data_IF_919859698054
#
_entry.id   IF_919859698054
#
_cell.length_a   1.000
_cell.length_b   1.000
_cell.length_c   1.000
_cell.angle_alpha   90.00
_cell.angle_beta   90.00
_cell.angle_gamma   90.00
#
_symmetry.space_group_name_H-M   'P 1'
#
loop_
_entity.id
_entity.type
_entity.pdbx_description
1 polymer ?
#
# COMPACT_ATOMS: atom_id res chain seq x y z
N UNK A 1 15.76 -15.44 -11.60
CA UNK A 1 15.14 -16.41 -12.03
C UNK A 1 15.26 -17.55 -11.20
N UNK A 2 14.03 -18.76 -10.92
CA UNK A 2 14.38 -19.65 -10.12
C UNK A 2 13.91 -21.18 -11.13
N UNK A 3 14.43 -22.02 -11.40
CA UNK A 3 14.45 -23.15 -11.52
C UNK A 3 13.96 -24.57 -10.64
N UNK A 4 12.46 -24.65 -10.47
CA UNK A 4 12.60 -25.98 -9.31
C UNK A 4 12.60 -27.28 -10.47
N UNK A 5 13.83 -28.53 -10.38
CA UNK A 5 13.54 -29.88 -10.89
C UNK A 5 13.04 -30.39 -9.91
N UNK A 6 12.23 -31.16 -9.99
CA UNK A 6 11.22 -32.57 -9.40
C UNK A 6 11.89 -33.98 -10.30
N UNK A 7 11.92 -35.05 -9.48
CA UNK A 7 12.95 -36.14 -9.87
C UNK A 7 12.27 -37.76 -9.13
N UNK A 8 11.72 -38.52 -9.67
CA UNK A 8 11.44 -38.30 -11.57
C UNK A 8 10.39 -37.69 -11.69
N UNK A 9 9.49 -37.65 -10.80
CA UNK A 9 8.41 -36.83 -11.13
C UNK A 9 7.10 -36.76 -9.68
N UNK A 10 6.13 -36.28 -9.40
CA UNK A 10 5.39 -35.83 -8.76
C UNK A 10 4.77 -34.59 -8.37
N UNK A 11 3.89 -34.51 -7.48
CA UNK A 11 3.37 -33.13 -7.39
C UNK A 11 3.68 -32.46 -5.90
N UNK A 12 3.89 -31.28 -6.33
CA UNK A 12 4.27 -30.48 -5.32
C UNK A 12 3.37 -28.94 -5.00
N UNK A 13 2.56 -29.02 -3.66
CA UNK A 13 1.55 -28.02 -3.37
C UNK A 13 1.74 -26.84 -3.31
N UNK A 14 3.58 -26.62 -2.53
CA UNK A 14 3.27 -25.30 -2.80
C UNK A 14 5.31 -24.96 -2.54
N UNK A 15 5.57 -24.06 -3.78
CA UNK A 15 6.98 -23.65 -3.63
C UNK A 15 7.01 -22.00 -3.05
N UNK A 16 7.42 -21.86 -1.86
CA UNK A 16 8.18 -20.51 -1.14
C UNK A 16 8.92 -19.87 -0.90
N UNK A 17 9.35 -19.00 -2.06
CA UNK A 17 11.29 -18.12 -1.71
C UNK A 17 10.95 -16.98 -0.65
N UNK A 18 11.48 -16.51 -0.04
CA UNK A 18 11.51 -15.66 0.73
C UNK A 18 12.99 -14.91 0.71
N UNK A 19 12.65 -13.33 0.48
CA UNK A 19 13.45 -12.22 0.14
C UNK A 19 13.39 -10.64 0.42
N UNK A 20 14.27 -10.14 0.25
CA UNK A 20 13.53 -8.74 -0.25
C UNK A 20 13.74 -8.35 -1.52
N UNK A 21 12.41 -8.74 -2.12
CA UNK A 21 12.34 -7.30 -3.92
C UNK A 21 13.88 -6.47 -3.78
N UNK A 22 14.31 -7.20 -4.93
CA UNK A 22 15.14 -6.19 -5.33
C UNK A 22 14.92 -5.62 -6.69
N UNK A 23 14.73 -4.02 -6.79
CA UNK A 23 14.02 -3.37 -8.31
C UNK A 23 16.18 -2.52 -8.29
N UNK A 24 16.81 -2.28 -9.49
CA UNK A 24 17.58 -1.47 -9.94
C UNK A 24 16.83 -0.15 -9.99
N UNK A 25 16.67 0.66 -9.53
CA UNK A 25 16.35 2.09 -9.75
C UNK A 25 17.14 3.45 -10.58
N UNK A 26 18.70 2.86 -10.77
CA UNK A 26 19.57 3.41 -11.73
C UNK A 26 19.01 3.63 -13.30
N UNK A 27 18.38 2.42 -13.57
CA UNK A 27 18.00 2.44 -15.44
C UNK A 27 16.52 3.06 -15.51
N UNK A 28 16.14 3.79 -14.68
CA UNK A 28 14.85 4.36 -14.77
C UNK A 28 14.60 5.48 -16.28
N UNK A 29 13.56 4.88 -16.97
CA UNK A 29 13.51 6.38 -18.02
C UNK A 29 13.71 7.43 -17.04
N UNK A 30 13.90 8.61 -17.93
CA UNK A 30 13.23 10.03 -16.83
C UNK A 30 12.61 10.50 -17.17
N UNK A 31 11.10 10.39 -16.15
CA UNK A 31 9.80 11.01 -16.32
C UNK A 31 9.07 10.04 -16.33
N UNK A 32 9.35 8.44 -16.15
CA UNK A 32 8.33 7.37 -15.83
C UNK A 32 7.80 7.63 -14.37
N UNK A 33 6.37 7.59 -14.56
CA UNK A 33 6.01 7.52 -13.38
C UNK A 33 5.37 5.69 -12.88
N UNK A 34 5.93 5.65 -11.09
CA UNK A 34 6.19 3.95 -11.22
C UNK A 34 5.11 3.71 -9.78
N UNK A 35 4.71 2.62 -9.61
CA UNK A 35 4.07 2.24 -8.19
C UNK A 35 4.90 2.23 -7.25
N UNK A 36 5.34 3.60 -6.34
CA UNK A 36 6.00 3.46 -5.32
C UNK A 36 5.81 2.65 -4.53
N UNK A 37 4.97 2.15 -4.61
CA UNK A 37 4.52 1.34 -3.17
C UNK A 37 4.07 -0.06 -3.46
N UNK A 38 4.09 -0.41 -4.60
CA UNK A 38 4.18 -1.77 -4.84
C UNK A 38 4.95 -2.40 -4.52
N UNK A 39 4.49 -3.81 -4.11
CA UNK A 39 5.69 -5.31 -3.33
C UNK A 39 6.68 -5.42 -4.11
N UNK A 40 6.94 -5.47 -5.57
CA UNK A 40 7.82 -5.53 -6.78
C UNK A 40 8.53 -4.83 -6.64
N UNK A 41 8.50 -3.56 -6.60
CA UNK A 41 8.84 -2.55 -6.14
C UNK A 41 9.99 -2.64 -5.01
N UNK A 42 9.82 -3.13 -4.58
CA UNK A 42 10.32 -3.29 -2.86
C UNK A 42 9.24 -1.75 -1.32
N UNK A 43 8.29 -2.28 -2.20
CA UNK A 43 6.76 -1.60 -0.91
C UNK A 43 6.83 -2.49 -0.17
N UNK A 44 6.60 -1.61 0.93
CA UNK A 44 6.41 -2.95 2.73
C UNK A 44 5.12 -2.13 3.07
N UNK A 45 4.29 -2.60 3.76
CA UNK A 45 3.26 -2.94 4.70
C UNK A 45 4.03 -3.08 6.64
N UNK A 46 4.35 -1.93 7.15
CA UNK A 46 4.78 -2.20 8.19
C UNK A 46 3.88 -2.42 9.48
N UNK A 47 2.59 -1.68 9.62
CA UNK A 47 2.10 -1.59 10.65
C UNK A 47 0.46 -0.97 10.37
N UNK A 48 0.00 -1.67 10.86
CA UNK A 48 -1.80 -1.23 11.05
C UNK A 48 -2.71 -1.61 12.33
N UNK A 49 -3.55 -0.58 11.97
CA UNK A 49 -4.34 -0.86 13.54
C UNK A 49 -5.44 -2.34 13.70
N UNK A 50 -5.62 -2.84 12.72
CA UNK A 50 -6.98 -4.04 12.48
C UNK A 50 -5.88 -4.95 10.98
N UNK A 51 -5.93 -6.23 11.04
CA UNK A 51 -6.03 -7.39 10.09
C UNK A 51 -6.90 -8.08 10.18
N UNK A 52 -8.18 -8.35 10.61
CA UNK A 52 -8.88 -9.18 11.13
C UNK A 52 -9.38 -10.45 10.04
N UNK A 53 -9.50 -9.60 8.49
CA UNK A 53 -9.95 -10.45 7.44
C UNK A 53 -9.01 -10.72 6.22
N UNK A 54 -8.42 -9.33 6.34
CA UNK A 54 -7.37 -9.33 5.48
C UNK A 54 -5.92 -8.87 5.48
N UNK A 55 -5.15 -9.14 5.11
CA UNK A 55 -4.13 -9.18 5.95
C UNK A 55 -3.20 -7.70 5.06
N UNK A 56 -2.66 -6.68 5.96
CA UNK A 56 -2.18 -5.00 5.34
C UNK A 56 -1.68 -5.63 3.81
N UNK A 57 -0.21 -6.55 3.67
CA UNK A 57 0.23 -6.71 2.67
C UNK A 57 -0.34 -6.95 1.56
N UNK A 58 -1.50 -7.55 1.44
CA UNK A 58 -2.02 -7.49 -0.05
C UNK A 58 -2.17 -6.05 -0.51
N UNK A 59 -2.61 -5.18 0.06
CA UNK A 59 -2.47 -3.97 -0.55
C UNK A 59 -1.52 -3.87 -1.59
N UNK A 60 -0.37 -4.32 -1.71
CA UNK A 60 0.74 -4.02 -2.70
C UNK A 60 0.83 -5.27 -3.30
N UNK A 61 0.29 -5.75 -3.49
CA UNK A 61 0.40 -7.09 -4.25
C UNK A 61 -0.07 -6.60 -5.68
N UNK A 62 0.74 -7.24 -6.55
CA UNK A 62 0.69 -7.16 -7.85
C UNK A 62 -1.03 -7.53 -8.53
N UNK A 63 -0.89 -6.15 -9.93
CA UNK A 63 -2.44 -6.87 -10.60
C UNK A 63 -3.44 -6.97 -9.65
N UNK A 64 -4.74 -6.58 -10.33
CA UNK A 64 -6.18 -6.43 -8.94
C UNK A 64 -6.35 -7.82 -8.54
N UNK A 65 -6.76 -7.27 -7.42
CA UNK A 65 -7.63 -8.54 -6.38
C UNK A 65 -8.54 -9.17 -7.23
N UNK A 66 -8.34 -10.48 -6.63
CA UNK A 66 -9.53 -11.82 -7.51
C UNK A 66 -10.47 -11.92 -6.18
N UNK A 67 -10.80 -11.89 -5.33
CA UNK A 67 -11.63 -11.88 -4.53
C UNK A 67 -10.94 -10.94 -3.37
N UNK A 68 -12.18 -10.71 -2.26
CA UNK A 68 -12.01 -9.91 -1.03
C UNK A 68 -10.89 -10.48 0.15
N UNK A 69 -10.30 -11.72 0.09
CA UNK A 69 -9.21 -12.41 0.82
C UNK A 69 -7.77 -12.05 0.08
N UNK A 70 -8.38 -11.65 -0.99
CA UNK A 70 -7.01 -10.98 -1.70
C UNK A 70 -6.40 -9.19 -1.36
N UNK A 71 -7.58 -8.98 -0.61
CA UNK A 71 -7.22 -7.39 -0.07
C UNK A 71 -6.60 -7.42 1.70
N UNK A 72 -6.98 -6.45 2.24
CA UNK A 72 -6.99 -5.53 3.34
C UNK A 72 -8.25 -5.24 4.01
N UNK A 73 -8.56 -6.24 4.82
CA UNK A 73 -9.78 -5.80 5.84
C UNK A 73 -10.00 -5.82 6.88
N UNK A 74 -10.49 -4.52 7.61
CA UNK A 74 -10.64 -4.56 9.50
C UNK A 74 -11.88 -4.93 9.83
N UNK A 75 -11.78 -5.47 10.75
CA UNK A 75 -12.92 -5.80 11.66
C UNK A 75 -13.13 -4.58 11.77
N UNK A 76 -15.15 -4.89 11.89
CA UNK A 76 -16.22 -3.52 11.92
C UNK A 76 -15.83 -2.96 13.55
N UNK A 77 -15.58 -1.88 13.22
CA UNK A 77 -15.14 -0.74 14.68
C UNK A 77 -16.36 -0.22 15.08
N UNK A 78 -16.64 -0.40 16.14
CA UNK A 78 -17.88 -0.69 17.20
C UNK A 78 -17.39 0.42 18.11
N UNK A 79 -15.79 1.34 18.49
CA UNK A 79 -15.46 2.14 19.20
C UNK A 79 -15.01 3.14 17.85
N UNK A 80 -15.01 4.52 19.33
CA UNK A 80 -14.91 5.81 18.34
C UNK A 80 -13.29 5.69 17.42
N UNK A 81 -13.15 6.29 16.02
CA UNK A 81 -11.78 6.08 15.88
C UNK A 81 -11.81 5.84 14.40
N UNK A 82 -10.72 5.46 14.04
CA UNK A 82 -10.65 4.87 11.92
C UNK A 82 -9.46 3.62 12.10
N UNK A 83 -9.55 3.15 10.93
CA UNK A 83 -8.90 1.93 10.37
C UNK A 83 -7.66 2.45 10.08
N UNK A 84 -5.96 2.36 9.65
CA UNK A 84 -5.15 2.67 9.48
C UNK A 84 -4.47 1.87 8.93
N UNK A 85 -3.16 1.90 7.92
CA UNK A 85 -1.97 1.05 7.47
C UNK A 85 -0.98 1.92 7.45
N UNK A 86 0.21 1.98 7.48
CA UNK A 86 1.44 2.41 7.38
C UNK A 86 2.70 1.44 5.98
N UNK A 87 3.24 2.28 5.12
CA UNK A 87 3.70 1.53 4.41
C UNK A 87 4.99 2.27 4.04
N UNK A 88 5.90 1.69 3.85
CA UNK A 88 7.13 2.21 3.61
C UNK A 88 7.33 2.14 1.65
N UNK A 89 7.37 3.33 1.26
CA UNK A 89 8.07 3.22 -0.44
C UNK A 89 9.48 1.92 -0.67
N UNK A 90 9.16 1.88 -1.49
CA UNK A 90 10.25 0.90 -2.30
C UNK A 90 11.59 1.65 -2.40
N UNK A 91 11.23 3.14 -2.84
CA UNK A 91 12.33 4.54 -3.16
C UNK A 91 11.47 5.39 -2.32
N UNK A 92 12.39 6.47 -2.14
CA UNK A 92 12.09 7.96 -2.01
C UNK A 92 11.70 8.54 -3.63
N UNK A 93 10.78 9.08 -3.22
CA UNK A 93 9.94 9.97 -4.31
C UNK A 93 9.03 11.00 -4.26
N UNK A 94 8.17 11.42 -5.48
CA UNK A 94 7.21 12.17 -5.28
C UNK A 94 6.08 11.29 -5.74
N UNK A 95 4.48 11.57 -5.03
CA UNK A 95 3.99 10.99 -5.76
C UNK A 95 2.94 11.73 -6.60
N UNK A 96 2.61 11.25 -7.51
CA UNK A 96 1.98 12.20 -8.58
C UNK A 96 0.32 12.03 -9.11
N UNK A 97 -0.14 10.49 -8.51
CA UNK A 97 -1.26 9.92 -8.00
C UNK A 97 -1.37 8.91 -7.33
N UNK A 98 -2.78 8.63 -6.72
CA UNK A 98 -2.82 7.74 -5.48
C UNK A 98 -4.37 6.67 -5.82
N UNK A 99 -4.18 5.61 -6.10
CA UNK A 99 -5.47 4.20 -6.45
C UNK A 99 -5.82 4.09 -5.09
N UNK A 100 -6.65 3.95 -4.75
CA UNK A 100 -7.48 3.26 -3.83
C UNK A 100 -8.29 2.48 -4.12
N UNK A 101 -8.56 1.37 -4.38
CA UNK A 101 -9.60 0.28 -4.68
C UNK A 101 -9.91 -0.32 -3.57
N UNK A 102 -11.61 -0.22 -3.99
CA UNK A 102 -12.33 -1.02 -3.26
C UNK A 102 -13.06 -2.23 -3.85
N UNK A 103 -12.31 -2.95 -5.01
CA UNK A 103 -12.77 -3.92 -5.42
C UNK A 103 -13.00 -5.04 -4.70
N UNK A 104 -14.38 -5.63 -4.96
CA UNK A 104 -15.13 -6.63 -4.64
C UNK A 104 -15.44 -6.33 -2.96
N UNK A 105 -15.14 -5.54 -2.29
CA UNK A 105 -16.16 -4.52 -1.05
C UNK A 105 -17.08 -4.14 -1.70
N UNK A 106 -18.46 -4.63 -1.26
CA UNK A 106 -19.79 -4.25 -1.48
C UNK A 106 -20.13 -3.44 -0.50
N UNK A 107 -20.15 -4.28 0.65
CA UNK A 107 -20.83 -3.80 2.18
C UNK A 107 -20.53 -3.27 3.11
N UNK A 108 -18.84 -3.71 2.72
CA UNK A 108 -17.63 -3.21 3.96
C UNK A 108 -16.66 -2.75 3.17
N UNK A 109 -17.39 -2.04 2.87
CA UNK A 109 -15.99 -0.77 2.03
C UNK A 109 -16.23 -0.08 3.01
N UNK A 110 -14.91 0.74 3.08
CA UNK A 110 -14.66 2.22 3.69
C UNK A 110 -15.72 3.57 3.19
N UNK A 111 -16.10 4.09 3.88
CA UNK A 111 -16.48 5.37 3.60
C UNK A 111 -15.98 6.73 3.25
N UNK A 112 -14.81 6.72 3.16
CA UNK A 112 -14.08 7.30 2.83
C UNK A 112 -11.98 7.04 3.27
N UNK A 113 -11.30 7.59 2.48
CA UNK A 113 -9.99 7.93 3.28
C UNK A 113 -9.16 9.04 2.85
N UNK A 114 -8.10 9.40 3.74
CA UNK A 114 -7.07 10.09 3.44
C UNK A 114 -5.65 9.44 3.51
N UNK A 115 -4.25 10.01 2.91
CA UNK A 115 -3.28 9.49 2.96
C UNK A 115 -2.78 10.62 3.64
N UNK A 116 -1.61 10.66 4.78
CA UNK A 116 -0.27 11.37 5.21
C UNK A 116 0.92 10.63 4.76
N UNK A 117 1.73 11.25 4.86
CA UNK A 117 2.91 11.03 4.09
C UNK A 117 4.12 12.22 5.29
N UNK A 118 5.69 11.86 4.79
CA UNK A 118 6.91 11.83 5.71
C UNK A 118 8.10 11.33 4.49
N UNK A 119 9.15 11.30 4.76
CA UNK A 119 10.03 11.44 4.27
C UNK A 119 10.77 11.05 6.25
N UNK A 120 11.16 9.89 5.88
CA UNK A 120 11.80 9.54 7.38
C UNK A 120 12.91 8.93 7.39
N UNK A 121 14.13 9.17 7.94
CA UNK A 121 15.37 8.92 7.87
C UNK A 121 15.32 7.69 8.98
N UNK A 122 15.48 6.17 8.99
CA UNK A 122 15.70 5.37 9.93
C UNK A 122 14.60 5.81 10.53
N UNK A 123 14.64 4.52 11.80
CA UNK A 123 13.68 4.20 12.64
C UNK A 123 13.60 2.58 13.07
N UNK A 124 12.95 2.61 14.20
CA UNK A 124 11.91 0.97 14.08
C UNK A 124 10.40 1.44 14.38
N UNK A 125 9.46 0.46 13.59
CA UNK A 125 8.60 0.15 13.37
C UNK A 125 7.49 0.98 14.33
N UNK A 126 8.21 0.61 15.60
CA UNK A 126 6.92 1.55 16.82
C UNK A 126 7.16 2.94 16.80
N UNK A 127 8.59 3.53 16.28
CA UNK A 127 9.26 4.97 15.86
C UNK A 127 8.28 5.39 15.06
N UNK A 128 7.94 4.91 14.01
CA UNK A 128 7.77 5.60 12.85
C UNK A 128 5.68 5.77 13.06
N UNK A 129 5.38 4.31 13.88
CA UNK A 129 3.82 4.51 13.92
C UNK A 129 3.71 5.42 14.74
N UNK A 130 4.11 5.61 15.95
CA UNK A 130 3.97 7.29 16.74
C UNK A 130 4.31 8.41 15.72
N UNK A 131 5.04 8.77 14.92
CA UNK A 131 5.50 9.84 14.47
C UNK A 131 4.35 9.86 12.98
N UNK A 132 3.55 8.85 12.93
CA UNK A 132 2.99 8.94 11.74
C UNK A 132 1.59 9.79 12.23
N UNK A 133 0.90 9.99 13.28
CA UNK A 133 0.18 10.62 13.44
C UNK A 133 0.04 12.38 13.33
N UNK A 134 1.41 12.58 12.89
CA UNK A 134 2.05 14.00 12.97
C UNK A 134 2.48 14.55 11.28
N UNK A 135 2.33 13.40 10.80
CA UNK A 135 2.87 13.43 9.01
C UNK A 135 1.48 14.36 8.36
N UNK A 136 2.00 15.05 7.74
CA UNK A 136 1.73 16.06 6.76
C UNK A 136 0.45 15.27 5.64
N UNK A 137 -0.56 15.74 5.35
CA UNK A 137 -1.55 15.17 4.55
C UNK A 137 -1.21 15.26 2.96
N UNK A 138 -0.87 13.89 2.81
CA UNK A 138 -0.87 14.30 1.05
C UNK A 138 -2.09 13.99 0.17
N UNK A 139 -3.53 12.90 1.01
CA UNK A 139 -4.17 13.08 0.17
C UNK A 139 -5.30 13.25 1.07
N UNK A 140 -5.81 14.65 1.06
CA UNK A 140 -7.19 15.00 2.27
C UNK A 140 -8.41 13.91 2.11
N UNK A 141 -9.67 14.33 3.04
CA UNK A 141 -10.67 12.98 2.97
C UNK A 141 -11.05 13.00 1.88
N UNK A 142 -11.08 11.81 1.33
CA UNK A 142 -12.07 11.84 -0.53
C UNK A 142 -13.13 10.69 0.02
N UNK A 143 -13.83 11.06 -0.34
CA UNK A 143 -15.04 9.50 -0.37
C UNK A 143 -14.69 8.41 -1.29
N UNK A 144 -15.44 7.37 -1.02
CA UNK A 144 -14.77 5.50 -1.17
C UNK A 144 -16.61 5.29 -1.92
N UNK A 145 -16.90 4.68 -2.57
CA UNK A 145 -17.87 3.99 -3.14
C UNK A 145 -17.43 2.68 -3.06
N UNK A 146 -18.53 1.94 -3.17
CA UNK A 146 -18.45 0.29 -3.17
C UNK A 146 -17.79 -0.43 -4.70
N UNK A 147 -17.07 -1.37 -4.59
CA UNK A 147 -16.49 -2.20 -5.56
C UNK A 147 -15.79 -1.60 -6.60
N UNK A 148 -14.66 -0.27 -6.24
CA UNK A 148 -14.44 0.88 -7.62
C UNK A 148 -13.38 1.07 -7.41
N UNK A 149 -12.56 1.36 -8.32
CA UNK A 149 -10.82 1.71 -8.32
C UNK A 149 -11.25 3.66 -8.07
N UNK A 150 -10.65 4.32 -7.31
CA UNK A 150 -10.83 5.68 -7.19
C UNK A 150 -9.02 6.08 -7.21
N UNK A 151 -9.15 6.83 -8.14
CA UNK A 151 -7.89 7.53 -8.65
C UNK A 151 -7.87 8.92 -8.37
N UNK A 152 -6.77 9.33 -7.44
CA UNK A 152 -6.54 10.66 -6.72
C UNK A 152 -5.03 11.46 -7.56
N UNK A 153 -5.53 12.45 -8.41
CA UNK A 153 -4.18 12.87 -8.92
C UNK A 153 -4.55 14.56 -8.77
N UNK A 154 -5.28 15.51 -8.86
CA UNK A 154 -5.88 16.73 -8.49
C UNK A 154 -5.84 16.85 -6.90
N UNK A 155 -5.90 16.11 -6.54
CA UNK A 155 -6.46 16.18 -4.94
C UNK A 155 -4.95 16.33 -4.08
N UNK A 156 -4.21 15.95 -4.95
CA UNK A 156 -2.71 15.75 -4.02
C UNK A 156 -2.29 16.61 -3.61
N UNK A 157 -1.62 17.16 -2.69
CA UNK A 157 -1.01 18.15 -1.71
C UNK A 157 0.46 17.78 -1.94
N UNK A 158 1.64 18.49 -3.02
CA UNK A 158 2.94 18.67 -2.80
C UNK A 158 4.11 18.51 -1.69
N UNK A 159 4.13 17.84 -1.40
CA UNK A 159 5.07 17.41 0.14
C UNK A 159 6.64 16.71 -0.37
N UNK A 160 6.38 16.75 -1.90
CA UNK A 160 8.10 16.96 -2.32
C UNK A 160 8.63 15.33 -2.20
N UNK A 161 9.31 14.72 -2.23
CA UNK A 161 9.80 13.23 -1.82
C UNK A 161 9.55 12.64 -0.32
N UNK A 162 8.60 11.65 -0.73
CA UNK A 162 8.40 10.83 0.80
C UNK A 162 8.92 9.19 0.81
N UNK A 163 9.07 8.76 1.72
CA UNK A 163 9.61 7.44 2.23
C UNK A 163 8.72 6.85 2.64
N UNK A 164 7.36 7.01 3.13
CA UNK A 164 6.58 6.19 4.25
C UNK A 164 5.25 7.06 3.69
N UNK A 165 3.90 6.37 3.76
CA UNK A 165 2.40 6.95 4.14
C UNK A 165 1.86 6.13 5.01
N UNK A 166 0.69 6.72 5.23
CA UNK A 166 -0.02 6.27 6.27
C UNK A 166 -1.62 6.50 5.54
N UNK A 167 -2.32 5.03 5.28
CA UNK A 167 -4.01 5.40 4.60
C UNK A 167 -4.57 4.79 5.51
N UNK A 168 -5.65 6.20 5.65
CA UNK A 168 -6.52 6.34 7.35
C UNK A 168 -7.56 5.82 5.96
N UNK A 169 -8.46 5.06 6.61
CA UNK A 169 -10.27 4.59 6.28
C UNK A 169 -10.94 5.39 7.27
N UNK A 170 -12.27 5.22 6.90
CA UNK A 170 -12.85 5.59 7.50
C UNK A 170 -14.41 4.90 7.40
N UNK A 171 -15.00 4.35 8.68
CA UNK A 171 -14.48 4.29 10.12
C UNK A 171 -13.44 2.90 10.01
N UNK A 172 -13.78 1.73 9.04
CA UNK A 172 -13.83 0.36 9.15
C UNK A 172 -13.32 0.40 7.76
N UNK A 173 -12.91 -0.88 7.19
CA UNK A 173 -13.30 -2.09 6.10
C UNK A 173 -12.28 -2.62 5.19
N UNK A 174 -12.48 -3.18 3.81
CA UNK A 174 -11.71 -3.27 3.19
C UNK A 174 -11.29 -2.56 1.95
N UNK A 175 -10.17 -2.40 1.50
CA UNK A 175 -8.92 -1.83 0.48
C UNK A 175 -8.54 -2.94 -0.39
N UNK A 176 -9.29 -3.03 -1.41
CA UNK A 176 -8.26 -4.24 -2.02
C UNK A 176 -6.68 -3.99 -2.82
N UNK A 177 -6.47 -2.72 -3.10
CA UNK A 177 -5.01 -2.59 -3.97
C UNK A 177 -4.87 -0.70 -3.05
N UNK A 178 -3.82 -0.45 -2.81
CA UNK A 178 -3.31 0.66 -2.79
C UNK A 178 -2.22 0.69 -3.54
N UNK A 179 -2.38 1.90 -4.51
CA UNK A 179 -0.97 2.60 -5.54
C UNK A 179 -0.87 3.35 -5.68
N UNK A 180 0.76 4.14 -5.23
CA UNK A 180 1.07 5.25 -5.31
C UNK A 180 2.14 5.69 -6.42
N UNK A 181 1.80 5.77 -7.47
CA UNK A 181 2.64 6.50 -8.41
C UNK A 181 3.06 7.63 -8.39
N UNK A 182 4.56 7.77 -9.12
CA UNK A 182 5.42 8.54 -8.51
C UNK A 182 6.77 8.59 -9.48
N UNK A 183 7.36 10.02 -9.02
CA UNK A 183 8.61 9.74 -9.47
C UNK A 183 9.79 9.43 -8.37
N UNK A 184 10.82 8.36 -8.72
CA UNK A 184 12.13 8.34 -7.72
C UNK A 184 12.78 9.34 -7.65
N UNK A 185 13.17 9.41 -6.71
CA UNK A 185 14.46 10.69 -5.91
C UNK A 185 15.21 9.94 -6.53
N UNK A 186 16.08 9.90 -7.86
CA UNK A 186 17.60 9.68 -8.27
C UNK A 186 18.56 10.30 -7.91
N UNK A 187 19.68 9.31 -6.97
CA UNK A 187 20.68 10.72 -7.04
C UNK A 187 21.32 11.65 -7.93
#
# INVERSE_FOLDING_TARGET
HLRLNIYPDGGIARLRLYGVPYRDWSNQPPGTALDLAAAVNGGRALACSDQHFGRMGNLLNPGRAINMGDGWETGRRRTPGHDWVIVALGHPGSIEAAVVDTLHFKGNYPESCSIQAAFVEGGNEARIEAQSLFWRELLPAQKLEMHQEHRFERHLNALGPITHVRLNIFPDGGVSRLRLFGRPQLP
#
